data_IF_414963602204
#
_entry.id   IF_414963602204
#
_cell.length_a   1.000
_cell.length_b   1.000
_cell.length_c   1.000
_cell.angle_alpha   90.00
_cell.angle_beta   90.00
_cell.angle_gamma   90.00
#
_symmetry.space_group_name_H-M   'P 1'
#
loop_
_entity.id
_entity.type
_entity.pdbx_description
1 polymer ?
#
# COMPACT_ATOMS: atom_id res chain seq x y z
N UNK A 1 11.84 13.21 -12.27
CA UNK A 1 10.54 13.81 -11.61
C UNK A 1 9.88 12.96 -10.34
N UNK A 2 9.97 14.03 -9.41
CA UNK A 2 9.71 13.22 -8.00
C UNK A 2 8.05 12.82 -8.01
N UNK A 3 7.77 11.49 -7.27
CA UNK A 3 6.04 11.19 -7.42
C UNK A 3 5.93 12.15 -6.36
N UNK A 4 4.69 12.97 -6.96
CA UNK A 4 4.38 13.91 -6.30
C UNK A 4 2.77 12.80 -5.04
N UNK A 5 2.95 12.45 -4.35
CA UNK A 5 1.72 11.51 -3.73
C UNK A 5 1.08 12.27 -3.03
N UNK A 6 1.50 13.18 -2.21
CA UNK A 6 0.78 14.01 -1.83
C UNK A 6 -0.46 15.41 -2.04
N UNK A 7 -0.03 15.30 -3.68
CA UNK A 7 -1.51 16.10 -4.61
C UNK A 7 -2.06 15.03 -4.99
N UNK A 8 -2.16 13.86 -4.99
CA UNK A 8 -2.58 12.41 -5.66
C UNK A 8 -3.79 11.94 -5.10
N UNK A 9 -5.00 13.34 -4.98
CA UNK A 9 -6.20 12.63 -4.60
C UNK A 9 -6.85 11.83 -5.24
N UNK A 10 -6.59 11.45 -6.60
CA UNK A 10 -7.37 10.62 -7.25
C UNK A 10 -6.98 9.24 -6.82
N UNK A 11 -5.32 8.62 -6.79
CA UNK A 11 -4.99 7.69 -6.45
C UNK A 11 -6.02 7.51 -5.13
N UNK A 12 -5.67 8.41 -3.75
CA UNK A 12 -6.18 8.18 -2.53
C UNK A 12 -8.07 7.99 -2.59
N UNK A 13 -8.81 9.03 -3.54
CA UNK A 13 -10.27 8.36 -3.44
C UNK A 13 -10.41 6.93 -4.18
N UNK A 14 -9.66 6.17 -5.09
CA UNK A 14 -9.60 5.26 -5.71
C UNK A 14 -8.87 3.95 -4.87
N UNK A 15 -8.19 4.10 -3.50
CA UNK A 15 -7.82 3.76 -2.37
C UNK A 15 -8.98 3.17 -1.78
N UNK A 16 -9.57 4.54 -1.70
CA UNK A 16 -10.88 5.01 -0.30
C UNK A 16 -12.18 3.65 -0.77
N UNK A 17 -12.30 3.69 -2.64
CA UNK A 17 -13.21 3.62 -3.27
C UNK A 17 -13.41 1.68 -3.52
N UNK A 18 -12.09 1.56 -3.00
CA UNK A 18 -11.51 -0.38 -3.23
C UNK A 18 -11.66 -0.46 -1.80
N UNK A 19 -11.39 -0.25 -0.18
CA UNK A 19 -11.38 -0.32 0.38
C UNK A 19 -12.81 -0.61 1.48
N UNK A 20 -14.20 0.50 0.57
CA UNK A 20 -15.09 -0.01 0.69
C UNK A 20 -15.49 -1.02 0.08
N UNK A 21 -15.26 -1.48 -1.40
CA UNK A 21 -15.99 -2.08 -2.30
C UNK A 21 -15.61 -3.46 -1.72
N UNK A 22 -14.48 -4.00 -1.11
CA UNK A 22 -14.04 -5.40 -0.72
C UNK A 22 -14.13 -5.07 0.54
N UNK A 23 -15.08 -4.40 1.36
CA UNK A 23 -15.59 -4.40 2.88
C UNK A 23 -13.90 -4.85 3.63
N UNK A 24 -13.04 -4.08 3.37
CA UNK A 24 -11.85 -4.27 3.77
C UNK A 24 -11.75 -3.89 5.86
N UNK A 25 -11.43 -4.30 6.40
CA UNK A 25 -10.74 -3.73 7.89
C UNK A 25 -9.93 -2.66 7.95
N UNK A 26 -10.31 -1.09 7.53
CA UNK A 26 -9.53 -0.60 7.68
C UNK A 26 -10.05 1.04 8.40
N UNK A 27 -9.58 1.26 9.25
CA UNK A 27 -10.21 2.67 10.11
C UNK A 27 -9.52 3.92 9.53
N UNK A 28 -9.92 4.36 8.99
CA UNK A 28 -9.71 5.79 8.21
C UNK A 28 -9.49 7.02 9.82
N UNK A 29 -7.65 7.41 9.14
CA UNK A 29 -7.77 8.82 9.82
C UNK A 29 -8.00 9.46 10.09
N UNK A 30 -8.24 10.26 11.37
CA UNK A 30 -8.23 12.16 11.12
C UNK A 30 -7.51 12.43 10.32
N UNK A 31 -8.03 14.14 9.87
CA UNK A 31 -7.15 15.27 9.21
C UNK A 31 -6.32 15.82 10.83
N UNK A 32 -4.98 15.92 10.55
CA UNK A 32 -4.46 17.09 11.90
C UNK A 32 -4.95 18.19 11.86
N UNK A 33 -4.55 18.61 12.65
CA UNK A 33 -4.44 20.60 12.64
C UNK A 33 -3.12 21.18 11.17
N UNK A 34 -2.37 20.21 11.11
CA UNK A 34 -1.20 20.60 9.52
C UNK A 34 -0.86 19.19 9.34
N UNK A 35 -2.03 19.45 7.82
CA UNK A 35 -1.98 17.81 7.42
C UNK A 35 -1.11 18.07 6.01
N UNK A 36 -0.46 16.74 6.27
CA UNK A 36 0.52 16.42 4.99
C UNK A 36 0.42 16.91 3.15
N UNK A 37 -1.16 17.03 3.36
CA UNK A 37 -2.03 16.86 2.07
C UNK A 37 -3.00 18.30 2.24
N UNK A 38 -3.26 19.08 1.22
CA UNK A 38 -4.51 19.76 1.25
C UNK A 38 -5.55 18.64 0.83
N UNK A 39 -5.61 17.60 0.32
CA UNK A 39 -6.75 16.55 0.16
C UNK A 39 -6.94 16.00 1.21
N UNK A 40 -8.15 15.96 1.57
CA UNK A 40 -8.76 15.05 3.06
C UNK A 40 -8.31 13.92 2.78
N UNK A 41 -8.92 12.64 1.47
CA UNK A 41 -8.47 11.23 1.22
C UNK A 41 -7.20 11.04 1.24
N UNK A 42 -5.92 12.21 1.14
CA UNK A 42 -4.33 11.82 1.23
C UNK A 42 -4.80 11.48 2.91
N UNK A 43 -4.77 12.54 3.73
CA UNK A 43 -4.87 12.51 5.04
C UNK A 43 -5.68 11.48 5.75
N UNK A 44 -6.69 11.09 5.29
CA UNK A 44 -7.59 10.11 5.51
C UNK A 44 -7.09 8.62 5.26
N UNK A 45 -6.31 8.12 4.59
CA UNK A 45 -5.50 6.65 4.53
C UNK A 45 -3.86 7.01 5.16
N UNK A 46 -3.36 8.26 5.06
CA UNK A 46 -2.10 8.86 5.46
C UNK A 46 -1.84 8.30 7.19
N UNK A 47 -2.56 8.99 7.47
CA UNK A 47 -3.51 8.54 9.12
C UNK A 47 -3.77 7.40 9.69
N UNK A 48 -4.77 6.58 8.73
CA UNK A 48 -5.26 5.45 8.80
C UNK A 48 -4.57 4.34 9.42
N UNK A 49 -5.33 3.29 9.45
CA UNK A 49 -4.89 2.03 10.19
C UNK A 49 -5.42 1.14 10.28
N UNK A 50 -4.87 0.03 9.70
CA UNK A 50 -3.63 -0.68 9.51
C UNK A 50 -3.06 -0.24 8.71
N UNK A 51 -1.74 -0.17 8.39
CA UNK A 51 -0.25 0.15 7.51
C UNK A 51 -1.48 0.04 6.24
N UNK A 52 -1.50 1.13 4.93
CA UNK A 52 -1.36 0.84 3.60
C UNK A 52 -0.26 1.09 2.81
N UNK A 53 -0.15 0.58 1.44
CA UNK A 53 0.56 0.80 0.74
C UNK A 53 0.02 0.39 -0.62
N UNK A 54 -0.05 1.30 -1.94
CA UNK A 54 0.13 0.94 -3.04
C UNK A 54 1.24 1.16 -3.84
N UNK A 55 0.95 0.15 -4.89
CA UNK A 55 1.80 0.04 -6.32
C UNK A 55 1.78 0.63 -7.17
N UNK A 56 2.31 0.87 -8.34
CA UNK A 56 1.64 0.90 -9.75
C UNK A 56 1.47 -0.31 -10.59
N UNK A 57 1.61 -0.22 -12.07
CA UNK A 57 1.82 -1.51 -12.48
C UNK A 57 2.80 -1.91 -12.93
N UNK A 58 4.07 -1.20 -12.69
CA UNK A 58 5.26 -1.34 -12.70
C UNK A 58 5.75 -1.84 -11.25
N UNK A 59 5.26 -2.24 -10.53
CA UNK A 59 4.88 -2.75 -9.06
C UNK A 59 6.46 -1.58 -8.12
N UNK A 60 6.05 -0.29 -8.77
CA UNK A 60 6.77 0.78 -7.80
C UNK A 60 5.65 1.81 -6.72
N UNK A 61 6.17 1.71 -5.57
CA UNK A 61 5.36 2.23 -4.55
C UNK A 61 4.80 3.58 -4.81
N UNK A 62 3.71 3.84 -5.01
CA UNK A 62 2.72 5.19 -5.16
C UNK A 62 1.99 5.81 -4.12
N UNK A 63 1.88 4.84 -2.63
CA UNK A 63 1.20 5.10 -1.77
C UNK A 63 1.82 4.39 -0.73
N UNK A 64 2.20 5.41 0.69
CA UNK A 64 2.89 4.13 1.83
C UNK A 64 2.32 5.27 3.21
N UNK A 65 1.18 5.26 4.01
CA UNK A 65 0.44 5.43 4.96
C UNK A 65 1.80 5.68 6.14
N UNK A 66 2.10 6.39 7.13
CA UNK A 66 2.70 6.41 8.06
C UNK A 66 2.25 5.25 8.54
N UNK A 67 1.91 4.38 8.89
CA UNK A 67 1.49 3.15 9.76
C UNK A 67 2.77 2.03 9.42
N UNK A 68 3.18 2.35 8.14
CA UNK A 68 3.74 1.31 7.20
C UNK A 68 4.86 1.61 7.90
N UNK A 69 5.74 3.29 8.23
CA UNK A 69 7.02 3.11 8.86
C UNK A 69 6.92 2.19 10.21
N UNK A 70 6.30 1.99 11.42
CA UNK A 70 6.41 1.15 12.16
C UNK A 70 6.28 -0.41 11.38
N UNK A 71 6.04 -0.77 10.24
CA UNK A 71 5.71 -1.58 9.57
C UNK A 71 7.58 -2.37 9.23
N UNK A 72 7.97 -1.35 8.25
CA UNK A 72 9.02 -1.65 7.72
C UNK A 72 10.29 -0.89 7.87
N UNK A 73 10.13 0.23 8.65
CA UNK A 73 11.27 1.01 9.18
C UNK A 73 11.42 1.85 8.00
N UNK A 74 10.59 1.78 6.96
CA UNK A 74 10.69 3.15 5.53
C UNK A 74 10.25 4.01 5.86
N UNK A 75 10.80 5.53 5.70
CA UNK A 75 9.73 6.32 6.29
C UNK A 75 9.16 6.70 4.46
N UNK A 76 7.80 7.68 4.86
CA UNK A 76 7.39 8.03 3.37
C UNK A 76 7.85 8.21 2.44
N UNK A 77 9.05 9.51 2.78
CA UNK A 77 9.90 9.69 1.63
C UNK A 77 10.65 8.37 1.27
N UNK A 78 11.09 7.60 1.93
CA UNK A 78 12.02 6.90 1.48
C UNK A 78 11.19 5.36 0.85
N UNK A 79 10.10 5.41 0.95
CA UNK A 79 9.05 4.01 0.36
C UNK A 79 8.55 4.51 -1.46
N UNK A 80 8.48 5.53 -1.10
CA UNK A 80 8.09 6.22 -2.12
C UNK A 80 8.61 5.94 -3.38
N UNK A 81 8.18 5.35 -4.61
CA UNK A 81 9.74 5.00 -5.96
C UNK A 81 10.59 3.83 -5.28
N UNK A 82 10.48 2.74 -4.47
CA UNK A 82 10.88 1.57 -4.51
C UNK A 82 10.25 0.87 -4.80
N UNK A 83 10.66 -0.16 -5.34
CA UNK A 83 10.24 -1.63 -5.91
C UNK A 83 9.19 -2.53 -4.39
N UNK A 84 8.33 -2.59 -4.73
CA UNK A 84 7.54 -3.48 -3.76
C UNK A 84 8.35 -4.80 -3.03
N UNK A 85 8.92 -5.69 -4.34
CA UNK A 85 9.02 -6.69 -4.48
C UNK A 85 10.75 -6.49 -3.67
N UNK A 86 11.21 -5.26 -3.61
CA UNK A 86 12.64 -4.75 -2.48
C UNK A 86 12.06 -5.67 -0.78
N UNK A 87 10.35 -4.90 -0.79
CA UNK A 87 10.31 -5.64 0.98
C UNK A 87 10.36 -6.90 1.07
N UNK A 88 10.84 -8.05 -0.06
CA UNK A 88 10.32 -8.80 0.30
C UNK A 88 11.77 -10.00 -0.64
N UNK A 89 11.91 -11.00 0.79
CA UNK A 89 13.42 -11.63 0.39
C UNK A 89 13.34 -12.17 -0.67
N UNK A 90 14.81 -12.86 -1.18
CA UNK A 90 14.48 -12.89 -2.59
C UNK A 90 13.84 -14.19 -3.22
N UNK A 91 13.70 -15.14 -2.04
CA UNK A 91 13.05 -16.05 -2.43
C UNK A 91 11.24 -16.24 -2.28
N UNK A 92 11.26 -15.08 -2.35
CA UNK A 92 9.69 -14.75 -1.96
C UNK A 92 9.20 -14.20 -3.42
N UNK A 93 10.46 -13.37 -3.81
CA UNK A 93 9.86 -12.42 -5.56
C UNK A 93 9.14 -13.06 -6.83
N UNK A 94 9.49 -14.71 -6.79
CA UNK A 94 9.21 -15.74 -8.09
C UNK A 94 8.07 -15.77 -8.08
N UNK A 95 6.99 -15.31 -7.28
CA UNK A 95 5.92 -15.75 -7.27
C UNK A 95 4.54 -14.29 -7.43
N UNK A 96 5.13 -13.06 -7.72
CA UNK A 96 4.72 -11.57 -7.30
C UNK A 96 3.65 -11.35 -8.77
N UNK A 97 4.46 -11.81 -10.15
CA UNK A 97 3.57 -11.74 -10.86
C UNK A 97 2.03 -12.20 -11.20
N UNK A 98 2.34 -13.28 -10.89
CA UNK A 98 1.23 -14.65 -10.80
C UNK A 98 -0.14 -13.90 -9.64
N UNK A 99 0.53 -13.35 -8.57
CA UNK A 99 -0.48 -12.31 -7.56
C UNK A 99 -0.93 -11.78 -7.76
N UNK A 100 0.06 -10.61 -8.42
CA UNK A 100 -0.96 -9.71 -8.97
C UNK A 100 -1.71 -9.54 -10.30
N UNK A 101 -1.27 -10.83 -11.23
CA UNK A 101 -2.41 -11.11 -12.44
C UNK A 101 -3.52 -11.98 -11.73
N UNK A 102 -3.76 -12.73 -10.72
CA UNK A 102 -4.63 -13.71 -10.04
C UNK A 102 -5.78 -12.23 -9.21
N UNK A 103 -4.95 -11.10 -8.58
CA UNK A 103 -5.99 -10.07 -7.70
C UNK A 103 -6.37 -9.46 -8.99
N UNK A 104 -6.07 -8.81 -9.90
CA UNK A 104 -6.49 -8.17 -11.08
C UNK A 104 -7.44 -9.08 -11.92
N UNK A 105 -7.40 -9.68 -11.86
CA UNK A 105 -8.45 -11.12 -13.27
C UNK A 105 -9.53 -11.38 -12.18
N UNK A 106 -9.19 -11.64 -10.85
CA UNK A 106 -10.38 -12.19 -9.94
C UNK A 106 -11.66 -10.85 -9.72
N UNK A 107 -10.70 -9.82 -9.89
CA UNK A 107 -11.31 -8.78 -9.18
C UNK A 107 -11.74 -8.74 -7.62
N UNK A 108 -10.55 -8.94 -6.75
CA UNK A 108 -11.14 -9.69 -5.35
C UNK A 108 -9.76 -9.73 -4.55
N UNK A 109 -9.86 -8.81 -3.18
CA UNK A 109 -9.45 -9.38 -2.14
C UNK A 109 -8.79 -10.67 -1.49
N UNK A 110 -7.79 -10.62 -0.85
CA UNK A 110 -7.28 -11.60 -0.53
C UNK A 110 -6.00 -11.57 0.44
N UNK A 111 -6.30 -12.49 1.65
CA UNK A 111 -5.48 -12.59 2.59
C UNK A 111 -4.33 -13.24 2.42
N UNK A 112 -2.98 -12.65 2.73
CA UNK A 112 -1.52 -13.60 3.11
C UNK A 112 -1.08 -13.24 3.76
N UNK A 113 -0.24 -14.65 4.37
CA UNK A 113 0.63 -14.55 5.48
C UNK A 113 2.14 -14.78 4.23
N UNK A 114 3.06 -13.67 4.94
CA UNK A 114 4.00 -13.54 4.29
C UNK A 114 5.05 -12.82 4.83
N UNK A 115 6.73 -13.17 4.73
CA UNK A 115 7.69 -12.60 5.24
C UNK A 115 7.95 -11.65 4.21
N UNK A 116 8.72 -10.28 4.92
CA UNK A 116 9.28 -9.00 4.16
C UNK A 116 10.33 -8.70 5.52
N UNK A 117 10.86 -7.81 4.18
CA UNK A 117 12.97 -6.88 4.92
C UNK A 117 12.18 -6.05 5.33
N UNK A 118 12.79 -5.80 6.80
CA UNK A 118 12.19 -4.51 7.14
C UNK A 118 13.66 -3.35 6.67
N UNK A 119 13.73 -2.42 7.68
CA UNK A 119 15.22 -1.24 6.58
C UNK A 119 16.31 -1.77 7.15
N UNK A 120 15.77 -2.54 8.62
CA UNK A 120 17.08 -2.89 9.32
C UNK A 120 18.37 -4.36 8.63
N UNK A 121 17.81 -5.16 7.87
CA UNK A 121 18.00 -6.04 7.33
C UNK A 121 16.71 -7.29 7.77
N UNK A 122 16.13 -6.94 8.96
CA UNK A 122 15.97 -8.50 9.99
C UNK A 122 14.54 -8.95 8.58
N UNK A 123 14.24 -10.15 8.29
CA UNK A 123 12.82 -11.01 8.40
C UNK A 123 12.12 -10.38 9.27
N UNK A 124 10.72 -9.66 8.84
CA UNK A 124 9.36 -9.71 9.65
C UNK A 124 8.02 -10.82 8.74
N UNK A 125 7.36 -11.07 9.85
CA UNK A 125 6.23 -11.48 9.70
C UNK A 125 5.54 -10.47 9.74
N UNK A 126 4.52 -10.47 8.42
CA UNK A 126 3.17 -9.82 8.46
C UNK A 126 1.95 -10.67 7.95
N UNK A 127 0.96 -9.96 7.78
CA UNK A 127 -0.63 -10.36 7.68
C UNK A 127 -0.78 -9.26 6.32
N UNK A 128 -1.24 -9.45 5.36
CA UNK A 128 -1.52 -8.45 4.08
C UNK A 128 -2.69 -8.93 3.38
N UNK A 129 -3.97 -7.84 3.59
CA UNK A 129 -5.21 -7.98 2.73
C UNK A 129 -4.97 -7.30 1.35
N UNK A 130 -4.22 -8.07 0.30
CA UNK A 130 -4.28 -7.28 -1.06
C UNK A 130 -5.28 -7.72 -1.97
N UNK A 131 -5.40 -6.10 -2.74
CA UNK A 131 -6.55 -5.76 -3.15
C UNK A 131 -6.34 -4.87 -4.80
N UNK A 132 -7.51 -5.18 -5.46
CA UNK A 132 -7.20 -4.04 -6.57
C UNK A 132 -7.98 -2.67 -6.53
N UNK A 133 -6.93 -2.02 -7.20
CA UNK A 133 -7.50 -0.71 -7.06
C UNK A 133 -7.47 -0.16 -8.94
N UNK A 134 -7.98 0.97 -9.31
CA UNK A 134 -8.07 1.38 -10.46
C UNK A 134 -8.02 2.70 -10.65
N UNK A 135 -7.17 3.71 -11.57
CA UNK A 135 -7.19 5.04 -11.45
C UNK A 135 -6.91 5.31 -12.80
N UNK A 136 -7.80 6.13 -13.68
CA UNK A 136 -7.86 6.43 -15.32
C UNK A 136 -7.95 5.45 -15.94
N UNK A 137 -8.52 3.80 -15.64
CA UNK A 137 -8.64 3.01 -17.01
C UNK A 137 -7.77 1.81 -16.20
N UNK A 138 -6.57 2.60 -15.64
CA UNK A 138 -5.47 1.25 -15.29
C UNK A 138 -5.36 1.05 -13.51
N UNK A 139 -5.20 -0.48 -14.00
CA UNK A 139 -5.99 -1.65 -12.65
C UNK A 139 -4.21 -1.44 -12.16
N UNK A 140 -4.69 -1.44 -10.83
CA UNK A 140 -2.81 -1.99 -10.22
C UNK A 140 -3.77 -2.54 -8.72
N UNK A 141 -2.74 -3.12 -7.89
CA UNK A 141 -3.01 -3.69 -6.33
C UNK A 141 -1.84 -2.95 -5.10
N UNK A 142 -3.15 -2.54 -3.90
CA UNK A 142 -2.72 -2.20 -2.83
C UNK A 142 -2.81 -2.80 -2.04
N UNK A 143 -2.53 -3.12 -0.51
CA UNK A 143 -2.40 -4.18 0.59
C UNK A 143 -2.35 -3.27 2.21
N UNK A 144 -3.31 -3.84 2.83
CA UNK A 144 -3.54 -3.07 4.11
C UNK A 144 -2.30 -4.17 4.80
N UNK A 145 -1.64 -4.13 5.70
CA UNK A 145 -0.91 -4.54 6.12
C UNK A 145 -0.63 -4.57 7.78
N UNK A 146 -0.31 -5.57 8.49
CA UNK A 146 -0.16 -5.74 10.23
C UNK A 146 0.96 -6.46 10.30
N UNK A 147 1.33 -6.28 11.24
CA UNK A 147 3.05 -7.44 11.58
C UNK A 147 1.83 -8.00 12.73
N UNK A 148 2.87 -9.64 12.69
CA UNK A 148 2.31 -10.55 12.96
C UNK A 148 3.14 -11.52 13.94
#
# INVERSE_FOLDING_TARGET
>A
MTLNWKDNSKLANALLSSIKKYSLDFTLGETPNNPISPNESINLLYYGNPAILCEDSGGRLMFYSQHGESVFGYSTDEAIGMQSVDLAPERFRKGREQLFKEIVEKDEARNIETIRIHKSGREIKISAQVFPYEVDGKKSIAAIVEKI
#
